data_IF_599905022518
#
_entry.id   IF_599905022518
#
_cell.length_a   1.000
_cell.length_b   1.000
_cell.length_c   1.000
_cell.angle_alpha   90.00
_cell.angle_beta   90.00
_cell.angle_gamma   90.00
#
_symmetry.space_group_name_H-M   'P 1'
#
loop_
_entity.id
_entity.type
_entity.pdbx_description
1 polymer ?
#
# COMPACT_ATOMS: atom_id res chain seq x y z
N UNK A 1 1.80 18.13 -0.67
CA UNK A 1 0.91 16.99 -1.03
C UNK A 1 2.28 15.55 -1.50
N UNK A 2 1.67 14.66 -1.03
CA UNK A 2 1.95 13.21 -0.94
C UNK A 2 1.76 12.10 -1.69
N UNK A 3 2.29 11.92 -2.82
CA UNK A 3 1.21 11.15 -3.64
C UNK A 3 2.42 9.81 -4.41
N UNK A 4 2.17 8.80 -4.49
CA UNK A 4 3.00 7.76 -5.40
C UNK A 4 2.50 6.92 -5.89
N UNK A 5 2.27 6.90 -7.42
CA UNK A 5 1.91 5.58 -8.18
C UNK A 5 2.37 3.85 -7.45
N UNK A 6 3.08 3.68 -7.02
CA UNK A 6 3.51 2.52 -6.37
C UNK A 6 2.40 2.13 -5.02
N UNK A 7 1.52 3.29 -4.41
CA UNK A 7 0.86 2.74 -3.85
C UNK A 7 -0.73 2.21 -4.26
N UNK A 8 -0.99 2.48 -5.60
CA UNK A 8 -1.82 1.44 -6.59
C UNK A 8 -1.48 0.72 -6.64
N UNK A 9 -0.61 -0.65 -6.45
CA UNK A 9 -0.15 -1.69 -6.79
C UNK A 9 -0.54 -2.74 -5.28
N UNK A 10 -1.33 -2.15 -4.49
CA UNK A 10 -2.01 -2.99 -3.32
C UNK A 10 -2.98 -3.11 -3.65
N UNK A 11 -3.74 -4.32 -4.01
CA UNK A 11 -4.71 -4.42 -4.22
C UNK A 11 -5.52 -6.33 -3.79
N UNK A 12 -7.05 -6.21 -3.64
CA UNK A 12 -6.85 -7.57 -3.30
C UNK A 12 -7.07 -8.52 -4.54
N UNK A 13 -6.11 -9.80 -4.39
CA UNK A 13 -6.08 -10.17 -5.60
C UNK A 13 -7.23 -11.36 -6.22
N UNK A 14 -7.96 -11.41 -5.18
CA UNK A 14 -9.53 -12.14 -5.57
C UNK A 14 -10.52 -11.92 -5.36
N UNK A 15 -10.90 -10.36 -5.18
CA UNK A 15 -12.17 -10.06 -5.65
C UNK A 15 -11.92 -8.30 -6.11
N UNK A 16 -12.61 -7.87 -6.97
CA UNK A 16 -12.86 -6.59 -7.32
C UNK A 16 -13.95 -5.84 -6.67
N UNK A 17 -14.54 -6.56 -6.11
CA UNK A 17 -15.66 -5.37 -5.61
C UNK A 17 -15.30 -4.77 -4.19
N UNK A 18 -14.40 -4.96 -3.75
CA UNK A 18 -14.01 -4.66 -2.52
C UNK A 18 -13.74 -3.03 -2.39
N UNK A 19 -14.23 -2.49 -1.41
CA UNK A 19 -14.47 -0.91 -0.75
C UNK A 19 -12.99 -0.65 -0.84
N UNK A 20 -11.68 -1.22 -0.03
CA UNK A 20 -10.24 -0.93 -0.51
C UNK A 20 -9.81 -1.03 -1.61
N UNK A 21 -9.35 -0.31 -2.91
CA UNK A 21 -9.17 -0.45 -3.99
C UNK A 21 -8.10 0.77 -4.86
N UNK A 22 -7.05 0.29 -5.48
CA UNK A 22 -6.25 1.32 -5.86
C UNK A 22 -7.15 2.34 -6.51
N UNK A 23 -8.44 2.39 -6.81
CA UNK A 23 -9.04 3.50 -7.70
C UNK A 23 -9.56 4.56 -6.79
N UNK A 24 -9.74 4.09 -5.42
CA UNK A 24 -10.18 5.31 -4.27
C UNK A 24 -8.88 6.26 -4.09
N UNK A 25 -7.51 5.71 -4.19
CA UNK A 25 -6.11 6.76 -4.15
C UNK A 25 -6.18 7.83 -5.82
N UNK A 26 -6.43 6.54 -6.62
CA UNK A 26 -6.78 7.77 -8.25
C UNK A 26 -7.72 8.40 -7.96
N UNK A 27 -8.47 8.26 -8.08
CA UNK A 27 -9.90 9.05 -8.26
C UNK A 27 -9.30 10.49 -7.06
N UNK A 28 -9.48 10.26 -5.97
CA UNK A 28 -9.17 11.36 -4.61
C UNK A 28 -8.05 12.61 -5.37
N UNK A 29 -6.38 11.40 -6.36
CA UNK A 29 -5.66 12.46 -7.25
C UNK A 29 -6.09 12.87 -8.39
N UNK A 30 -7.04 12.15 -9.18
CA UNK A 30 -7.78 12.66 -10.41
C UNK A 30 -8.31 14.07 -10.00
N UNK A 31 -9.32 14.14 -9.56
CA UNK A 31 -10.66 14.73 -9.07
C UNK A 31 -9.86 16.74 -7.96
N UNK A 32 -8.43 16.10 -7.37
CA UNK A 32 -7.61 17.30 -7.06
C UNK A 32 -7.00 17.75 -8.16
N UNK A 33 -6.63 17.00 -9.21
CA UNK A 33 -6.14 17.52 -9.96
C UNK A 33 -6.70 18.12 -11.12
N UNK A 34 -7.63 17.71 -11.85
CA UNK A 34 -9.53 18.55 -12.10
C UNK A 34 -9.69 19.75 -11.74
N UNK A 35 -9.24 19.93 -9.76
CA UNK A 35 -9.83 20.92 -9.76
C UNK A 35 -8.77 22.28 -9.61
N UNK A 36 -7.17 21.97 -10.04
CA UNK A 36 -6.22 22.31 -9.92
C UNK A 36 -5.30 22.57 -8.39
N UNK A 37 -5.89 21.70 -7.17
CA UNK A 37 -5.13 21.36 -6.27
C UNK A 37 -3.89 21.16 -6.29
N UNK A 38 -3.35 20.39 -7.00
CA UNK A 38 -2.11 19.78 -7.08
C UNK A 38 -1.47 20.99 -7.72
N UNK A 39 -1.29 21.54 -8.52
CA UNK A 39 -0.56 22.53 -8.74
C UNK A 39 -0.37 23.65 -7.71
N UNK A 40 -1.15 23.85 -6.72
CA UNK A 40 -1.33 24.96 -5.77
C UNK A 40 0.16 24.42 -4.41
N UNK A 41 -0.01 23.06 -4.43
CA UNK A 41 0.61 22.17 -3.31
C UNK A 41 2.43 22.00 -3.56
N UNK A 42 2.92 22.65 -2.97
CA UNK A 42 4.13 21.36 -2.78
C UNK A 42 4.39 19.78 -2.98
N UNK A 43 4.88 19.29 -3.65
CA UNK A 43 4.97 18.10 -3.79
C UNK A 43 5.95 17.65 -3.37
N UNK A 44 6.18 16.64 -2.20
CA UNK A 44 7.12 16.13 -1.35
C UNK A 44 6.86 14.58 -1.19
N UNK A 45 8.56 13.94 -1.61
CA UNK A 45 8.48 12.94 -1.75
C UNK A 45 8.65 11.55 -1.07
N UNK A 46 8.20 10.79 -1.32
CA UNK A 46 7.28 9.63 -0.60
C UNK A 46 8.74 8.97 -0.11
N UNK A 47 9.02 8.45 1.16
CA UNK A 47 10.19 7.72 1.73
C UNK A 47 9.83 6.46 2.39
N UNK A 48 10.52 5.45 2.17
CA UNK A 48 10.04 4.28 3.15
C UNK A 48 10.12 4.34 4.69
N UNK A 49 9.30 3.89 5.53
CA UNK A 49 9.55 3.89 6.38
C UNK A 49 10.75 2.73 7.49
N UNK A 50 12.09 3.48 7.43
CA UNK A 50 13.23 2.63 7.86
C UNK A 50 12.97 2.07 9.63
N UNK A 51 13.42 0.97 9.27
CA UNK A 51 13.24 0.15 10.77
C UNK A 51 13.88 0.62 12.06
N UNK A 52 14.79 1.79 11.56
CA UNK A 52 15.93 2.73 12.67
C UNK A 52 15.05 2.89 13.60
N UNK A 53 13.53 3.62 13.21
CA UNK A 53 12.16 4.18 13.94
C UNK A 53 11.55 3.17 15.08
N UNK A 54 12.53 2.47 15.96
CA UNK A 54 12.22 1.04 16.41
C UNK A 54 10.77 1.24 17.31
N UNK A 55 10.08 2.13 17.55
CA UNK A 55 9.26 2.23 18.66
C UNK A 55 7.88 1.81 18.04
N UNK A 56 7.79 0.98 17.04
CA UNK A 56 6.55 0.30 16.91
C UNK A 56 6.44 -1.27 17.30
N UNK A 57 5.24 -1.22 17.51
CA UNK A 57 4.59 -2.61 18.37
C UNK A 57 5.02 -3.61 17.90
N UNK A 58 4.85 -4.95 18.58
CA UNK A 58 5.24 -6.02 18.03
C UNK A 58 3.86 -6.56 16.66
N UNK A 59 2.95 -5.53 16.41
CA UNK A 59 2.10 -5.74 15.49
C UNK A 59 2.84 -5.53 13.93
N UNK A 60 3.76 -4.39 14.07
CA UNK A 60 4.50 -3.70 13.01
C UNK A 60 5.31 -4.54 12.36
N UNK A 61 6.25 -5.88 13.79
CA UNK A 61 7.25 -6.42 13.50
C UNK A 61 6.03 -8.05 12.39
N UNK A 62 5.21 -8.53 13.33
CA UNK A 62 4.40 -8.88 12.05
C UNK A 62 4.12 -9.02 10.88
N UNK A 63 3.88 -7.61 10.69
CA UNK A 63 3.67 -7.36 9.00
C UNK A 63 4.81 -6.66 8.59
N UNK A 64 6.03 -6.33 8.53
CA UNK A 64 6.87 -6.57 7.91
C UNK A 64 7.68 -7.61 8.07
N UNK A 65 7.51 -8.83 8.88
CA UNK A 65 7.76 -10.19 8.37
C UNK A 65 6.83 -10.91 7.37
N UNK A 66 5.66 -10.34 7.51
CA UNK A 66 4.87 -10.86 6.30
C UNK A 66 5.13 -10.22 5.19
N UNK A 67 5.13 -9.46 4.89
CA UNK A 67 5.17 -8.52 3.73
C UNK A 67 6.86 -8.76 3.01
N UNK A 68 8.28 -9.36 3.79
CA UNK A 68 8.89 -9.89 3.62
C UNK A 68 9.25 -11.29 3.21
N UNK A 69 8.25 -11.65 3.14
CA UNK A 69 7.62 -13.36 2.89
C UNK A 69 8.16 -13.53 1.66
N UNK A 70 6.98 -12.58 0.69
CA UNK A 70 6.56 -12.93 -0.28
C UNK A 70 5.78 -14.21 -0.73
N UNK A 71 5.49 -14.68 0.21
CA UNK A 71 4.29 -16.08 0.35
C UNK A 71 2.73 -15.36 0.33
N UNK A 72 2.25 -15.89 -0.92
CA UNK A 72 0.86 -15.99 -0.63
C UNK A 72 0.44 -16.15 1.06
N UNK A 73 -0.67 -15.32 1.10
CA UNK A 73 -1.26 -14.74 2.34
C UNK A 73 -1.73 -16.45 3.03
N UNK A 74 -1.10 -16.88 3.73
CA UNK A 74 -1.41 -18.37 4.44
C UNK A 74 -2.47 -17.85 4.84
N UNK A 75 -3.64 -18.51 5.20
CA UNK A 75 -4.93 -18.81 5.53
C UNK A 75 -5.47 -18.33 7.09
N UNK A 76 -4.16 -18.67 7.73
CA UNK A 76 -4.15 -18.69 9.17
C UNK A 76 -3.78 -17.11 10.11
N UNK A 77 -2.87 -16.20 9.21
CA UNK A 77 -2.28 -15.33 9.75
C UNK A 77 -3.47 -14.17 9.41
N UNK A 78 -3.98 -13.99 7.83
CA UNK A 78 -5.21 -13.62 8.02
C UNK A 78 -6.46 -13.38 9.13
N UNK A 79 -6.80 -14.39 9.70
CA UNK A 79 -7.81 -14.67 10.59
C UNK A 79 -7.17 -14.04 12.10
N UNK A 80 -5.76 -14.04 11.96
CA UNK A 80 -5.34 -13.29 13.45
C UNK A 80 -6.10 -11.49 13.45
N UNK A 81 -6.59 -10.85 11.91
CA UNK A 81 -6.83 -9.68 11.58
C UNK A 81 -8.62 -9.31 11.33
N UNK A 82 -9.11 -8.98 11.75
CA UNK A 82 -10.24 -8.77 11.48
C UNK A 82 -10.16 -7.64 10.00
N UNK A 83 -11.03 -8.18 8.61
CA UNK A 83 -11.29 -7.29 7.89
C UNK A 83 -9.90 -6.85 7.30
N UNK A 84 -8.62 -7.86 6.97
CA UNK A 84 -7.78 -7.26 6.23
C UNK A 84 -7.29 -8.17 5.67
N UNK A 85 -7.12 -7.05 4.37
CA UNK A 85 -6.40 -8.30 3.46
C UNK A 85 -5.15 -7.86 3.12
N UNK A 86 -3.66 -8.54 3.06
CA UNK A 86 -2.47 -8.60 2.56
C UNK A 86 -2.03 -8.99 1.18
N UNK A 87 -1.66 -8.21 0.29
CA UNK A 87 -1.30 -8.57 -1.17
C UNK A 87 0.77 -8.72 -0.88
N UNK A 88 0.93 -9.41 -1.65
CA UNK A 88 2.84 -9.34 -1.44
C UNK A 88 3.17 -8.34 -2.80
N UNK A 89 4.07 -7.57 -2.60
CA UNK A 89 4.40 -7.02 -3.76
C UNK A 89 5.07 -8.09 -4.69
N UNK A 90 4.44 -7.53 -6.40
CA UNK A 90 5.03 -8.64 -7.29
C UNK A 90 6.35 -8.03 -7.37
N UNK A 91 7.70 -8.90 -7.17
CA UNK A 91 8.62 -8.66 -7.53
C UNK A 91 8.85 -7.72 -8.69
N UNK A 92 9.80 -7.07 -8.67
CA UNK A 92 10.12 -6.13 -9.71
C UNK A 92 10.67 -6.87 -10.71
N UNK A 93 9.72 -7.24 -11.74
CA UNK A 93 10.03 -7.63 -13.20
C UNK A 93 11.14 -6.16 -13.80
N UNK A 94 12.31 -6.52 -13.90
CA UNK A 94 13.34 -5.64 -14.41
C UNK A 94 13.01 -6.30 -15.69
N UNK A 95 12.37 -5.10 -16.79
CA UNK A 95 12.47 -5.06 -17.95
C UNK A 95 12.27 -3.58 -18.37
N UNK A 96 13.68 -2.88 -18.55
CA UNK A 96 14.01 -3.48 -19.95
C UNK A 96 13.82 -2.59 -21.30
#
# INVERSE_FOLDING_TARGET
>A
MVYDDRMLQHRHEWSCSEQESPARLQRAYERCHEEGLISRCMLVPVRCFSSRFSFLSSLCAKIVFFLSLSLSPHPTLVRDFQCVTFHSKPSSSSNG
#
